data_IF_962815076378
#
_entry.id   IF_962815076378
#
_cell.length_a   1.000
_cell.length_b   1.000
_cell.length_c   1.000
_cell.angle_alpha   90.00
_cell.angle_beta   90.00
_cell.angle_gamma   90.00
#
_symmetry.space_group_name_H-M   'P 1'
#
loop_
_entity.id
_entity.type
_entity.pdbx_description
1 polymer ?
#
# COMPACT_ATOMS: atom_id res chain seq x y z
N UNK A 1 6.15 50.89 1.42
CA UNK A 1 6.87 49.92 1.34
C UNK A 1 6.42 48.79 2.02
N UNK A 2 5.03 47.97 2.35
CA UNK A 2 4.86 46.90 2.73
C UNK A 2 4.31 45.71 1.70
N UNK A 3 4.95 44.88 1.20
CA UNK A 3 4.35 44.19 0.52
C UNK A 3 4.86 42.63 0.73
N UNK A 4 5.61 42.51 1.68
CA UNK A 4 6.80 41.43 2.05
C UNK A 4 5.79 40.53 3.28
N UNK A 5 4.76 40.81 4.32
CA UNK A 5 4.41 39.56 5.28
C UNK A 5 3.58 38.79 4.09
N UNK A 6 2.47 39.15 3.21
CA UNK A 6 1.39 38.58 2.61
C UNK A 6 1.98 37.66 1.75
N UNK A 7 3.35 37.34 1.14
CA UNK A 7 4.15 36.45 0.14
C UNK A 7 4.34 35.38 1.23
N UNK A 8 4.77 35.94 2.55
CA UNK A 8 5.18 34.77 3.43
C UNK A 8 4.20 33.58 3.70
N UNK A 9 3.27 34.30 4.35
CA UNK A 9 1.51 33.45 4.59
C UNK A 9 1.10 32.90 3.65
N UNK A 10 1.22 33.06 2.27
CA UNK A 10 0.35 32.49 1.11
C UNK A 10 1.24 31.17 1.00
N UNK A 11 2.77 31.59 1.29
CA UNK A 11 3.86 30.27 1.11
C UNK A 11 3.49 29.49 1.83
N UNK A 12 3.41 30.01 3.56
CA UNK A 12 3.17 29.10 4.81
C UNK A 12 2.11 28.19 4.33
N UNK A 13 0.61 28.73 3.94
CA UNK A 13 -0.53 28.00 3.52
C UNK A 13 -0.54 26.64 2.28
N UNK A 14 0.45 27.33 1.80
CA UNK A 14 0.67 25.90 0.57
C UNK A 14 1.33 25.28 0.72
N UNK A 15 2.30 25.34 1.92
CA UNK A 15 2.92 23.90 2.70
C UNK A 15 2.57 23.22 3.38
N UNK A 16 1.91 24.01 4.19
CA UNK A 16 0.62 23.35 5.16
C UNK A 16 -0.63 22.69 4.31
N UNK A 17 -1.06 22.87 3.58
CA UNK A 17 -1.97 22.32 2.39
C UNK A 17 -1.48 21.08 1.72
N UNK A 18 0.21 21.25 1.58
CA UNK A 18 0.86 20.09 0.87
C UNK A 18 0.93 19.09 1.93
N UNK A 19 1.30 19.36 2.81
CA UNK A 19 1.82 18.40 4.13
C UNK A 19 0.41 17.68 4.25
N UNK A 20 -1.12 18.14 4.73
CA UNK A 20 -2.17 17.29 5.07
C UNK A 20 -2.42 16.69 3.90
N UNK A 21 -2.37 16.65 2.66
CA UNK A 21 -2.41 15.68 1.09
C UNK A 21 -2.00 14.56 1.43
N UNK A 22 -0.57 14.82 1.43
CA UNK A 22 0.30 13.45 1.73
C UNK A 22 0.03 12.75 2.76
N UNK A 23 0.16 12.74 3.60
CA UNK A 23 -1.14 12.06 4.93
C UNK A 23 -2.39 11.06 4.63
N UNK A 24 -2.96 11.07 3.30
CA UNK A 24 -3.84 9.96 2.42
C UNK A 24 -3.64 9.49 1.60
N UNK A 25 -4.07 8.38 1.32
CA UNK A 25 -3.89 7.98 0.32
C UNK A 25 -4.72 8.15 -0.94
N UNK A 26 -4.80 8.58 -2.14
CA UNK A 26 -5.29 9.09 -3.61
C UNK A 26 -6.23 7.68 -4.14
N UNK A 27 -7.34 7.79 -4.59
CA UNK A 27 -8.39 7.31 -4.83
C UNK A 27 -7.42 6.87 -6.55
N UNK A 28 -7.76 5.62 -7.04
CA UNK A 28 -7.23 5.16 -8.21
C UNK A 28 -8.74 5.44 -9.31
N UNK A 29 -8.89 6.00 -10.22
CA UNK A 29 -9.55 5.61 -11.47
C UNK A 29 -9.73 4.35 -12.23
N UNK A 30 -10.91 3.93 -12.00
CA UNK A 30 -10.42 2.65 -12.95
C UNK A 30 -10.19 2.88 -14.53
N UNK A 31 -9.65 4.27 -15.34
CA UNK A 31 -9.34 4.47 -16.24
C UNK A 31 -7.67 4.47 -15.94
N UNK A 32 -7.06 5.18 -14.82
CA UNK A 32 -5.69 5.05 -14.35
C UNK A 32 -5.69 3.66 -14.42
N UNK A 33 -6.35 2.69 -13.43
CA UNK A 33 -6.15 1.21 -13.12
C UNK A 33 -6.07 0.64 -14.56
N UNK A 34 -6.92 1.00 -15.55
CA UNK A 34 -6.90 -0.08 -16.73
C UNK A 34 -5.70 0.77 -17.40
N UNK A 35 -4.64 1.78 -17.11
CA UNK A 35 -4.13 2.33 -18.40
C UNK A 35 -2.57 1.79 -17.80
N UNK A 36 -2.39 1.79 -16.32
CA UNK A 36 -1.15 1.52 -15.54
C UNK A 36 -1.09 -0.15 -15.01
N UNK A 37 -2.37 -0.55 -15.12
CA UNK A 37 -2.73 -1.66 -14.04
C UNK A 37 -3.01 -3.11 -14.85
N UNK A 38 -3.30 -2.84 -15.56
CA UNK A 38 -3.37 -4.30 -16.68
C UNK A 38 -1.83 -4.74 -17.38
N UNK A 39 -1.62 -4.32 -17.62
CA UNK A 39 0.33 -4.43 -18.21
C UNK A 39 1.29 -4.68 -16.87
N UNK A 40 0.94 -3.69 -15.70
CA UNK A 40 2.01 -3.69 -14.84
C UNK A 40 1.79 -4.56 -13.62
N UNK A 41 0.54 -4.58 -13.17
CA UNK A 41 -0.14 -4.64 -12.35
C UNK A 41 -0.82 -5.77 -11.92
N UNK A 42 -1.65 -6.30 -13.19
CA UNK A 42 -2.70 -7.27 -13.43
C UNK A 42 -1.92 -8.57 -13.09
N UNK A 43 -1.01 -9.12 -13.28
CA UNK A 43 -0.13 -10.35 -12.36
C UNK A 43 -0.21 -10.41 -11.41
N UNK A 44 -0.23 -8.94 -10.46
CA UNK A 44 -0.29 -9.14 -9.12
C UNK A 44 -1.33 -8.70 -8.42
N UNK A 45 -2.52 -8.41 -8.97
CA UNK A 45 -3.99 -8.47 -8.18
C UNK A 45 -4.19 -9.64 -8.44
N UNK A 46 -5.04 -10.09 -6.94
CA UNK A 46 -5.31 -10.92 -6.20
C UNK A 46 -6.74 -10.90 -6.50
N UNK A 47 -7.32 -11.80 -7.18
CA UNK A 47 -8.99 -11.85 -7.10
C UNK A 47 -9.82 -12.15 -5.72
N UNK A 48 -9.08 -13.48 -4.78
CA UNK A 48 -9.35 -14.05 -3.76
C UNK A 48 -9.20 -12.81 -2.45
N UNK A 49 -8.19 -12.11 -2.53
CA UNK A 49 -8.22 -11.37 -1.70
C UNK A 49 -9.08 -10.37 -0.88
N UNK A 50 -8.90 -10.50 0.07
CA UNK A 50 -10.31 -9.81 0.61
C UNK A 50 -9.52 -8.48 0.79
N UNK A 51 -8.17 -8.22 1.26
CA UNK A 51 -7.61 -6.86 0.71
C UNK A 51 -6.11 -6.96 0.08
N UNK A 52 -5.53 -6.03 -0.01
CA UNK A 52 -3.81 -6.19 -1.08
C UNK A 52 -3.16 -5.10 -0.66
N UNK A 53 -2.15 -5.06 -0.76
CA UNK A 53 -0.82 -4.00 -0.85
C UNK A 53 0.33 -4.17 -1.72
N UNK A 54 0.33 -3.27 -3.17
CA UNK A 54 1.34 -3.67 -4.28
C UNK A 54 2.12 -2.91 -4.23
N UNK A 55 3.62 -3.43 -4.47
CA UNK A 55 4.59 -2.16 -3.84
C UNK A 55 5.52 -2.34 -5.42
N UNK A 56 5.12 -1.26 -6.02
CA UNK A 56 6.20 -0.87 -7.32
C UNK A 56 7.20 -0.19 -7.10
N UNK A 57 8.44 -0.61 -6.71
CA UNK A 57 9.87 0.46 -6.52
C UNK A 57 10.63 1.06 -8.00
N UNK A 58 10.85 1.58 -8.16
CA UNK A 58 11.82 2.15 -9.35
C UNK A 58 12.23 1.11 -9.79
N UNK A 59 12.02 0.90 -11.08
CA UNK A 59 12.62 -0.51 -11.71
C UNK A 59 14.75 -0.16 -11.72
N UNK A 60 15.00 0.95 -11.22
CA UNK A 60 16.16 1.25 -11.02
C UNK A 60 16.78 0.45 -9.88
N UNK A 61 15.92 0.22 -8.82
CA UNK A 61 16.41 0.05 -7.16
C UNK A 61 16.02 -1.11 -7.10
N UNK A 62 14.53 -1.77 -7.06
CA UNK A 62 14.18 -3.28 -6.58
C UNK A 62 13.07 -3.68 -7.46
N UNK A 63 12.71 -4.93 -6.77
CA UNK A 63 11.51 -5.53 -8.13
C UNK A 63 10.34 -5.61 -6.87
N UNK A 64 8.96 -5.94 -7.88
CA UNK A 64 7.58 -5.70 -7.31
C UNK A 64 7.56 -7.06 -6.16
N UNK A 65 6.67 -6.25 -5.32
CA UNK A 65 6.31 -7.06 -4.51
C UNK A 65 4.93 -7.29 -3.80
N UNK A 66 4.19 -8.11 -2.96
CA UNK A 66 2.70 -7.95 -2.89
C UNK A 66 2.59 -8.46 -1.41
N UNK A 67 1.42 -8.09 -0.52
CA UNK A 67 0.87 -8.71 0.34
C UNK A 67 -0.28 -8.65 0.15
N UNK A 68 -1.09 -10.05 0.37
CA UNK A 68 -2.51 -10.33 0.59
C UNK A 68 -3.01 -10.73 1.77
N UNK A 69 -4.02 -10.35 2.02
CA UNK A 69 -4.83 -10.84 3.56
C UNK A 69 -6.40 -11.26 2.95
N UNK A 70 -6.36 -13.08 2.91
CA UNK A 70 -7.36 -13.67 2.27
C UNK A 70 -8.33 -13.92 4.26
N UNK A 71 -9.69 -13.73 3.93
CA UNK A 71 -10.50 -14.01 4.68
C UNK A 71 -11.82 -13.85 4.24
N UNK A 72 -12.29 -15.01 4.15
CA UNK A 72 -13.38 -15.30 3.11
C UNK A 72 -14.27 -16.35 2.87
N UNK A 73 -15.43 -16.74 2.55
CA UNK A 73 -16.08 -18.24 2.67
C UNK A 73 -15.12 -18.97 1.53
N UNK A 74 -14.61 -20.09 2.16
CA UNK A 74 -13.98 -21.08 1.47
C UNK A 74 -12.47 -21.58 1.51
N UNK A 75 -11.90 -19.64 2.18
CA UNK A 75 -10.95 -19.36 1.71
C UNK A 75 -10.27 -19.74 3.31
N UNK A 76 -8.53 -20.12 3.40
CA UNK A 76 -7.94 -20.22 4.67
C UNK A 76 -7.92 -19.01 5.44
N UNK A 77 -7.80 -18.64 6.30
CA UNK A 77 -7.29 -17.78 6.55
C UNK A 77 -5.79 -17.31 6.70
N UNK A 78 -5.49 -16.95 5.91
CA UNK A 78 -3.74 -16.39 5.64
C UNK A 78 -3.49 -14.89 5.01
N UNK A 79 -2.46 -14.54 5.30
CA UNK A 79 -1.61 -13.80 4.60
C UNK A 79 -0.44 -14.27 3.48
N UNK A 80 -0.26 -13.83 2.71
CA UNK A 80 0.70 -14.39 1.94
C UNK A 80 1.57 -13.11 1.21
N UNK A 81 2.62 -13.45 1.09
CA UNK A 81 3.53 -12.33 0.57
C UNK A 81 3.93 -13.22 -0.83
N UNK A 82 4.56 -12.25 -1.70
CA UNK A 82 4.65 -12.43 -3.32
C UNK A 82 5.59 -11.49 -3.32
N UNK A 83 6.62 -12.41 -4.32
CA UNK A 83 8.25 -10.87 -4.94
C UNK A 83 8.49 -11.38 -6.19
N UNK A 84 9.81 -10.70 -6.68
CA UNK A 84 10.15 -11.11 -7.55
C UNK A 84 11.99 -11.36 -6.87
N UNK A 85 12.25 -12.69 -7.79
CA UNK A 85 13.67 -12.76 -7.77
C UNK A 85 14.19 -12.78 -8.96
N UNK A 86 15.35 -12.31 -9.34
CA UNK A 86 16.46 -12.27 -10.39
C UNK A 86 16.10 -14.52 -10.47
N UNK A 87 15.72 -14.71 -11.34
CA UNK A 87 16.26 -16.23 -12.24
C UNK A 87 17.76 -16.43 -12.55
N UNK A 88 18.74 -16.90 -12.00
CA UNK A 88 20.00 -16.93 -12.41
C UNK A 88 20.03 -17.61 -13.23
N UNK A 89 19.41 -18.69 -13.32
CA UNK A 89 19.50 -19.91 -14.44
C UNK A 89 18.68 -20.27 -15.77
N UNK A 90 17.89 -18.56 -16.03
CA UNK A 90 17.20 -18.38 -17.13
C UNK A 90 18.09 -18.50 -18.45
N UNK A 91 17.58 -19.19 -19.27
CA UNK A 91 18.74 -19.47 -20.50
C UNK A 91 18.36 -18.16 -21.25
N UNK A 92 19.23 -18.07 -22.48
CA UNK A 92 19.16 -16.70 -23.36
C UNK A 92 17.26 -16.55 -23.78
N UNK A 93 16.92 -15.37 -23.38
CA UNK A 93 15.47 -15.72 -24.45
C UNK A 93 14.32 -15.65 -23.26
N UNK A 94 14.80 -16.56 -21.99
CA UNK A 94 13.98 -16.81 -20.92
C UNK A 94 13.74 -15.51 -19.89
N UNK A 95 12.50 -15.38 -19.27
CA UNK A 95 12.43 -14.36 -18.34
C UNK A 95 13.26 -14.44 -17.03
N UNK A 96 14.03 -13.27 -17.14
CA UNK A 96 15.13 -12.91 -15.54
C UNK A 96 14.52 -12.94 -15.03
N UNK A 97 13.06 -13.40 -14.52
CA UNK A 97 12.73 -12.62 -13.26
C UNK A 97 11.62 -13.67 -13.12
N UNK A 98 11.63 -14.30 -11.78
CA UNK A 98 11.06 -15.19 -11.07
C UNK A 98 9.96 -15.07 -10.39
N UNK A 99 8.72 -15.38 -9.75
CA UNK A 99 8.14 -14.63 -8.89
C UNK A 99 7.66 -16.07 -7.99
N UNK A 100 8.22 -15.62 -6.81
CA UNK A 100 7.70 -16.63 -5.68
C UNK A 100 6.93 -15.99 -4.51
N UNK A 101 6.55 -16.82 -3.63
CA UNK A 101 5.79 -16.68 -2.85
C UNK A 101 5.43 -17.53 -1.27
N UNK A 102 4.85 -17.12 -0.56
CA UNK A 102 4.73 -17.71 0.75
C UNK A 102 3.67 -17.18 1.51
N UNK A 103 2.56 -18.70 2.15
CA UNK A 103 1.49 -17.73 3.13
C UNK A 103 1.97 -18.89 4.12
N UNK A 104 1.12 -17.61 5.25
CA UNK A 104 1.23 -17.62 6.84
C UNK A 104 -0.17 -18.10 6.84
N UNK A 105 -0.30 -19.21 8.10
CA UNK A 105 -2.26 -19.33 8.52
C UNK A 105 -1.91 -18.37 9.70
N UNK A 106 -2.99 -17.49 9.90
CA UNK A 106 -3.38 -17.02 11.51
C UNK A 106 -4.87 -16.96 11.64
N UNK A 107 -4.60 -16.70 13.25
CA UNK A 107 -6.34 -16.31 13.57
C UNK A 107 -7.15 -15.10 12.59
N UNK A 108 -8.35 -15.40 12.75
CA UNK A 108 -9.13 -14.43 12.12
C UNK A 108 -8.96 -13.37 12.51
N UNK A 109 -8.82 -13.18 13.78
CA UNK A 109 -8.41 -11.51 14.73
C UNK A 109 -7.12 -11.02 13.68
N UNK A 110 -6.53 -11.40 13.55
CA UNK A 110 -4.87 -10.94 12.97
C UNK A 110 -5.60 -10.52 11.94
N UNK A 111 -6.45 -11.29 11.10
CA UNK A 111 -6.03 -11.38 9.39
C UNK A 111 -7.66 -10.09 9.48
N UNK A 112 -8.21 -9.88 9.99
CA UNK A 112 -9.37 -8.73 10.16
C UNK A 112 -8.53 -7.85 10.63
N UNK A 113 -7.78 -7.49 11.46
CA UNK A 113 -7.14 -6.10 11.71
C UNK A 113 -6.02 -5.71 10.92
N UNK A 114 -5.72 -6.52 9.53
CA UNK A 114 -5.26 -6.20 8.40
C UNK A 114 -6.17 -5.62 7.38
N UNK A 115 -6.66 -6.39 7.16
CA UNK A 115 -8.07 -6.34 6.75
C UNK A 115 -8.75 -5.00 7.01
N UNK A 116 -9.04 -4.95 8.08
CA UNK A 116 -9.84 -3.22 8.44
C UNK A 116 -8.72 -1.81 8.33
N UNK A 117 -7.21 -2.23 8.90
CA UNK A 117 -6.17 -0.96 8.39
C UNK A 117 -6.05 -0.74 6.99
N UNK A 118 -6.19 -1.95 5.83
CA UNK A 118 -6.41 -1.41 4.73
C UNK A 118 -8.00 -0.76 4.05
N UNK A 119 -8.73 -1.45 4.62
CA UNK A 119 -10.06 -0.41 4.19
C UNK A 119 -10.49 0.97 4.68
N UNK A 120 -10.09 0.84 6.12
CA UNK A 120 -10.41 2.46 6.62
C UNK A 120 -8.97 4.03 5.86
N UNK A 121 -7.83 3.18 5.30
CA UNK A 121 -7.16 3.67 5.02
C UNK A 121 -7.32 4.22 3.30
N UNK A 122 -7.97 3.33 2.15
CA UNK A 122 -8.54 3.67 1.05
C UNK A 122 -10.15 3.93 1.42
N UNK A 123 -10.70 4.06 2.49
CA UNK A 123 -12.17 4.50 2.19
C UNK A 123 -12.02 6.30 3.00
N UNK A 124 -10.68 6.45 3.15
CA UNK A 124 -10.54 8.35 3.77
C UNK A 124 -9.62 8.61 2.74
N UNK A 125 -9.42 8.08 1.59
CA UNK A 125 -8.45 8.72 0.53
C UNK A 125 -9.17 9.69 -0.05
N UNK A 126 -8.39 10.51 -0.80
CA UNK A 126 -8.41 12.29 -1.08
C UNK A 126 -7.84 11.84 -2.52
N UNK A 127 -8.58 13.05 -3.33
CA UNK A 127 -7.81 13.16 -4.59
C UNK A 127 -7.09 14.68 -4.02
N UNK A 128 -5.83 14.16 -4.53
CA UNK A 128 -4.85 15.40 -3.80
C UNK A 128 -3.84 15.41 -5.41
N UNK A 129 -4.22 16.61 -6.43
CA UNK A 129 -3.51 16.84 -7.45
C UNK A 129 -2.48 15.81 -7.92
N UNK A 130 -2.04 15.38 -9.05
CA UNK A 130 -1.02 14.44 -9.36
C UNK A 130 0.26 15.20 -8.75
N UNK A 131 1.18 14.36 -8.05
CA UNK A 131 2.34 14.37 -8.12
C UNK A 131 2.81 13.11 -8.20
N UNK A 132 3.36 13.66 -10.01
CA UNK A 132 4.02 12.00 -10.16
C UNK A 132 5.48 12.22 -10.63
N UNK A 133 5.86 11.59 -9.67
CA UNK A 133 7.73 11.93 -9.79
C UNK A 133 8.60 10.21 -10.42
N UNK A 134 9.39 11.15 -11.17
CA UNK A 134 10.02 9.44 -12.05
C UNK A 134 10.95 8.67 -10.70
N UNK A 135 11.67 9.23 -10.04
CA UNK A 135 11.93 8.69 -8.79
C UNK A 135 11.02 7.83 -7.90
N UNK A 136 10.96 6.71 -6.38
CA UNK A 136 10.41 7.07 -5.91
C UNK A 136 9.16 4.98 -5.88
N UNK A 137 9.08 4.81 -4.78
CA UNK A 137 8.29 3.96 -4.74
C UNK A 137 6.35 4.11 -4.81
N UNK A 138 6.06 3.10 -5.80
CA UNK A 138 4.39 3.50 -5.49
C UNK A 138 3.57 2.17 -5.19
N UNK A 139 3.07 2.20 -4.11
CA UNK A 139 2.02 1.70 -3.54
C UNK A 139 0.59 1.44 -3.92
N UNK A 140 -0.03 0.88 -3.96
CA UNK A 140 -1.64 0.04 -4.08
C UNK A 140 -2.52 -0.49 -3.14
N UNK A 141 -3.56 -0.27 -2.62
CA UNK A 141 -3.62 -0.71 -1.87
C UNK A 141 -5.54 -1.06 -1.85
N UNK A 142 -6.35 -2.19 -1.34
CA UNK A 142 -7.48 -2.31 -1.55
C UNK A 142 -7.75 -3.77 -2.01
N UNK A 143 -9.15 -3.73 -2.89
CA UNK A 143 -9.98 -4.89 -3.18
C UNK A 143 -10.17 -4.88 -4.70
N UNK A 144 -11.21 -5.73 -5.24
CA UNK A 144 -11.43 -5.58 -6.43
C UNK A 144 -12.49 -4.18 -6.88
N UNK A 145 -13.41 -3.65 -6.01
CA UNK A 145 -13.97 -2.78 -5.75
C UNK A 145 -13.49 -1.52 -6.00
N UNK A 146 -12.54 -1.45 -4.63
CA UNK A 146 -11.75 0.24 -4.34
C UNK A 146 -10.61 0.06 -4.55
N UNK A 147 -9.86 0.92 -4.99
CA UNK A 147 -8.38 0.80 -4.94
C UNK A 147 -7.49 1.98 -4.66
N UNK A 148 -6.52 2.22 -3.80
CA UNK A 148 -6.47 3.97 -3.54
C UNK A 148 -4.80 3.43 -4.32
N UNK A 149 -4.15 4.78 -3.96
CA UNK A 149 -2.39 4.80 -4.55
C UNK A 149 -1.94 5.81 -3.70
N UNK A 150 -0.54 5.60 -3.17
CA UNK A 150 0.54 6.58 -3.12
C UNK A 150 1.66 6.38 -3.67
N UNK A 151 2.06 7.34 -3.94
CA UNK A 151 3.47 7.38 -4.18
C UNK A 151 4.21 8.34 -3.27
N UNK A 152 5.85 7.68 -3.26
CA UNK A 152 7.00 8.33 -1.84
C UNK A 152 6.10 8.77 -0.47
N UNK A 153 5.47 7.94 -0.15
CA UNK A 153 4.33 8.35 0.84
C UNK A 153 4.78 8.95 2.15
N UNK A 154 4.23 9.65 3.04
CA UNK A 154 4.47 10.45 4.36
C UNK A 154 3.70 10.54 5.44
N UNK A 155 3.91 10.90 6.47
CA UNK A 155 2.96 10.86 7.62
C UNK A 155 2.04 9.73 7.41
N UNK A 156 0.98 9.20 7.88
CA UNK A 156 -0.21 8.06 8.25
C UNK A 156 0.04 7.60 7.08
N UNK A 157 0.27 7.50 5.86
CA UNK A 157 0.00 6.79 4.27
C UNK A 157 1.94 6.05 4.52
N UNK A 158 2.67 6.69 5.02
CA UNK A 158 4.42 5.96 5.09
C UNK A 158 4.44 4.93 6.73
N UNK A 159 3.29 5.27 7.35
CA UNK A 159 3.51 4.59 8.55
C UNK A 159 2.18 3.34 8.21
N UNK A 160 1.75 3.25 7.51
CA UNK A 160 0.79 2.27 6.87
C UNK A 160 1.57 1.24 6.00
N UNK A 161 2.21 2.19 5.14
CA UNK A 161 3.46 1.28 4.28
C UNK A 161 4.45 0.49 4.85
N UNK A 162 4.71 1.27 5.66
CA UNK A 162 6.26 0.55 6.72
C UNK A 162 5.52 -0.18 7.96
N UNK A 163 4.47 -0.51 8.15
CA UNK A 163 3.65 -1.76 9.20
C UNK A 163 3.31 -2.60 8.02
N UNK A 164 2.88 -2.71 6.65
CA UNK A 164 2.58 -3.36 5.93
C UNK A 164 3.76 -4.39 5.26
N UNK A 165 4.71 -3.51 4.67
CA UNK A 165 6.29 -4.14 5.00
C UNK A 165 6.90 -4.89 5.55
N UNK A 166 6.65 -4.49 6.83
CA UNK A 166 7.12 -5.33 8.20
C UNK A 166 6.01 -6.44 7.95
N UNK A 167 4.86 -6.44 7.97
CA UNK A 167 4.38 -7.76 7.88
C UNK A 167 4.35 -8.72 6.99
N UNK A 168 4.37 -8.32 5.55
CA UNK A 168 5.25 -8.83 4.04
C UNK A 168 6.50 -9.51 4.64
N UNK A 169 7.25 -8.93 5.31
CA UNK A 169 8.68 -9.52 5.93
C UNK A 169 8.48 -10.64 6.56
N UNK A 170 7.44 -10.53 7.93
CA UNK A 170 7.29 -11.69 8.49
C UNK A 170 6.63 -12.59 7.81
N UNK A 171 5.76 -12.73 7.05
CA UNK A 171 5.38 -13.73 6.19
C UNK A 171 5.74 -14.18 5.66
N UNK A 172 7.18 -13.57 4.55
CA UNK A 172 8.66 -13.94 3.90
C UNK A 172 9.11 -14.99 5.05
N UNK A 173 9.15 -14.55 6.11
CA UNK A 173 9.94 -15.17 6.95
C UNK A 173 9.23 -16.28 8.16
N UNK A 174 7.92 -16.55 7.54
CA UNK A 174 7.22 -17.67 8.39
C UNK A 174 7.24 -17.16 9.99
N UNK A 175 7.54 -16.05 10.15
CA UNK A 175 7.46 -15.74 11.56
C UNK A 175 5.93 -15.05 12.33
N UNK A 176 5.32 -15.95 12.47
CA UNK A 176 3.78 -15.15 12.94
C UNK A 176 3.85 -14.54 14.55
N UNK A 177 4.87 -14.75 15.44
CA UNK A 177 5.25 -14.02 16.29
C UNK A 177 4.74 -12.60 16.06
N UNK A 178 6.34 -12.48 14.97
CA UNK A 178 6.61 -11.03 14.53
C UNK A 178 5.44 -10.38 13.80
N UNK A 179 4.51 -10.83 13.04
CA UNK A 179 2.96 -10.66 12.77
C UNK A 179 2.23 -10.23 13.37
N UNK A 180 2.25 -10.90 15.07
CA UNK A 180 1.07 -10.49 16.02
C UNK A 180 2.11 -9.28 16.59
N UNK A 181 3.25 -9.58 16.97
CA UNK A 181 3.72 -8.00 17.25
C UNK A 181 3.66 -6.66 16.42
N UNK A 182 2.79 -6.55 15.54
CA UNK A 182 3.07 -5.21 14.44
C UNK A 182 0.97 -5.05 15.30
N UNK A 183 0.46 -6.10 16.19
CA UNK A 183 -1.44 -5.65 15.93
C UNK A 183 -1.17 -4.36 16.31
N UNK A 184 -0.42 -3.63 17.82
CA UNK A 184 -0.78 -2.76 18.47
C UNK A 184 -0.72 -1.54 17.73
N UNK A 185 0.22 -1.24 16.49
CA UNK A 185 0.85 -0.63 15.45
C UNK A 185 -0.63 -0.21 14.72
N UNK A 186 -0.74 -1.74 13.92
CA UNK A 186 -2.00 -1.26 12.99
C UNK A 186 -3.72 -1.45 13.84
N UNK A 187 -3.87 -1.38 14.74
CA UNK A 187 -5.13 -1.31 15.39
C UNK A 187 -4.71 0.48 15.72
N UNK A 188 -3.35 1.10 16.11
CA UNK A 188 -3.29 2.02 16.29
C UNK A 188 -3.70 3.44 15.12
N UNK A 189 -3.17 2.73 14.33
CA UNK A 189 -3.19 3.43 12.69
C UNK A 189 -4.67 3.39 12.33
N UNK A 190 -5.37 2.49 12.64
CA UNK A 190 -6.81 1.72 11.98
C UNK A 190 -7.51 3.01 12.53
N UNK A 191 -7.32 3.51 14.04
CA UNK A 191 -7.69 4.35 14.83
C UNK A 191 -8.14 5.82 13.79
N UNK A 192 -6.46 5.88 13.54
CA UNK A 192 -5.90 7.13 13.02
C UNK A 192 -6.27 7.60 11.58
N UNK A 193 -7.28 6.49 10.82
CA UNK A 193 -7.34 6.81 9.60
C UNK A 193 -8.88 6.77 9.70
N UNK A 194 -9.75 6.32 10.89
CA UNK A 194 -11.14 6.50 11.32
C UNK A 194 -11.24 7.92 11.68
N UNK A 195 -10.50 8.71 12.43
CA UNK A 195 -10.54 10.30 12.67
C UNK A 195 -10.33 10.74 11.47
N UNK A 196 -10.50 10.34 10.34
CA UNK A 196 -10.50 11.16 8.86
C UNK A 196 -11.52 11.01 8.67
N UNK A 197 -12.28 10.12 8.73
CA UNK A 197 -13.93 10.31 7.87
C UNK A 197 -14.85 11.55 8.36
N UNK A 198 -15.12 12.11 7.17
CA UNK A 198 -15.97 13.18 7.19
C UNK A 198 -16.98 12.55 8.55
N UNK A 199 -17.01 13.73 9.76
CA UNK A 199 -18.57 13.38 10.45
C UNK A 199 -19.49 13.98 9.81
N UNK A 200 -20.34 13.39 9.86
CA UNK A 200 -21.61 13.59 9.13
C UNK A 200 -22.36 14.80 10.27
#
# INVERSE_FOLDING_TARGET
MKPKLSFFIASLLLLAGGATAQNRLQPMSLSEYKLWGEKSFGPWLSENASQQMLKFPSPMIAFPSALYVYRGYGESVRLQAKWCTVNKDAAPGEAKLKQDSIDIKTDDATALAFCELIEHAVGTCMFVGERMGFDGTRYFFGNRIRVATTWSPVGNSKRLTDVLEKAMTAVRNQNETELKALLPEVQSLTKEFEKLYPKD
#
